data_IF_199744695040
#
_entry.id   IF_199744695040
#
_cell.length_a   1.000
_cell.length_b   1.000
_cell.length_c   1.000
_cell.angle_alpha   90.00
_cell.angle_beta   90.00
_cell.angle_gamma   90.00
#
_symmetry.space_group_name_H-M   'P 1'
#
loop_
_entity.id
_entity.type
_entity.pdbx_description
1 polymer ?
#
# COMPACT_ATOMS: atom_id res chain seq x y z
N UNK A 1 -8.67 11.95 -12.16
CA UNK A 1 -7.57 11.15 -11.34
C UNK A 1 -6.48 11.77 -10.58
N UNK A 2 -6.41 11.78 -9.43
CA UNK A 2 -5.41 12.52 -8.84
C UNK A 2 -4.45 11.90 -8.74
N UNK A 3 -3.20 12.13 -8.71
CA UNK A 3 -1.80 11.59 -9.07
C UNK A 3 -1.43 10.76 -7.75
N UNK A 4 -1.97 11.03 -6.56
CA UNK A 4 -1.61 10.22 -5.90
C UNK A 4 -3.21 9.55 -5.59
N UNK A 5 -2.93 8.19 -5.12
CA UNK A 5 -4.62 7.56 -5.02
C UNK A 5 -3.77 6.72 -4.07
N UNK A 6 -5.05 6.44 -3.21
CA UNK A 6 -4.84 5.42 -2.32
C UNK A 6 -5.62 3.55 -2.59
N UNK A 7 -4.66 2.74 -2.11
CA UNK A 7 -5.11 1.52 -2.61
C UNK A 7 -5.56 0.98 -0.88
N UNK A 8 -6.54 -0.17 -1.52
CA UNK A 8 -6.74 -0.84 -0.39
C UNK A 8 -5.72 -1.91 -0.30
N UNK A 9 -5.79 -2.37 1.28
CA UNK A 9 -5.83 -3.88 1.72
C UNK A 9 -5.58 -4.61 0.30
N UNK A 10 -4.76 -5.34 0.06
CA UNK A 10 -4.87 -6.66 -0.73
C UNK A 10 -4.59 -7.88 0.42
N UNK A 11 -5.40 -9.20 0.44
CA UNK A 11 -5.04 -9.96 0.62
C UNK A 11 -4.38 -10.57 0.51
N UNK A 12 -3.29 -11.02 0.59
CA UNK A 12 -1.97 -12.00 -0.42
C UNK A 12 -2.00 -12.85 0.58
N UNK A 13 -2.92 -14.09 -0.03
CA UNK A 13 -2.40 -15.38 0.29
C UNK A 13 -1.45 -16.17 0.31
N UNK A 14 -0.50 -16.34 1.39
CA UNK A 14 0.56 -16.86 0.94
C UNK A 14 -0.03 -18.17 0.96
N UNK A 15 0.69 -18.80 -0.25
CA UNK A 15 0.50 -20.31 -0.92
C UNK A 15 1.49 -20.98 0.02
N UNK A 16 0.65 -22.18 0.89
CA UNK A 16 1.88 -22.65 1.86
C UNK A 16 2.70 -24.04 0.60
N UNK A 17 3.95 -23.95 1.66
CA UNK A 17 4.91 -25.04 1.43
C UNK A 17 6.46 -24.12 0.35
N UNK A 18 5.94 -22.83 0.45
CA UNK A 18 7.07 -21.46 0.01
C UNK A 18 7.61 -21.04 1.05
N UNK A 19 9.26 -21.50 1.11
CA UNK A 19 10.14 -20.76 1.95
C UNK A 19 9.78 -19.18 1.76
N UNK A 20 9.43 -18.49 2.91
CA UNK A 20 8.96 -16.86 2.36
C UNK A 20 10.49 -16.67 3.20
N UNK A 21 11.18 -15.93 2.56
CA UNK A 21 12.02 -15.31 2.95
C UNK A 21 11.57 -13.73 4.00
N UNK A 22 12.46 -13.38 4.97
CA UNK A 22 12.15 -12.16 5.77
C UNK A 22 12.04 -10.63 4.67
N UNK A 23 12.16 -10.70 3.26
CA UNK A 23 11.99 -9.41 2.48
C UNK A 23 11.38 -10.00 1.82
N UNK A 24 10.78 -11.12 1.40
CA UNK A 24 9.42 -11.19 0.82
C UNK A 24 8.41 -10.83 2.33
N UNK A 25 8.65 -10.59 3.30
CA UNK A 25 7.50 -10.56 4.55
C UNK A 25 6.97 -8.87 4.07
N UNK A 26 8.04 -8.08 4.08
CA UNK A 26 7.90 -6.68 3.67
C UNK A 26 6.39 -6.21 2.77
N UNK A 27 6.80 -6.94 1.50
CA UNK A 27 5.50 -7.17 0.76
C UNK A 27 4.15 -7.76 1.05
N UNK A 28 4.32 -8.77 2.05
CA UNK A 28 3.04 -8.83 3.00
C UNK A 28 2.54 -8.26 3.71
N UNK A 29 3.15 -7.07 4.81
CA UNK A 29 2.94 -6.57 5.51
C UNK A 29 2.00 -5.01 4.89
N UNK A 30 3.00 -4.90 3.66
CA UNK A 30 2.54 -3.58 2.81
C UNK A 30 0.87 -3.94 2.29
N UNK A 31 0.45 -5.03 2.00
CA UNK A 31 -0.60 -5.52 1.53
C UNK A 31 -1.82 -5.72 2.41
N UNK A 32 -1.23 -5.71 3.66
CA UNK A 32 -2.45 -5.60 4.89
C UNK A 32 -3.46 -4.09 5.09
N UNK A 33 -2.22 -3.53 4.63
CA UNK A 33 -2.54 -1.75 5.26
C UNK A 33 -2.91 -1.57 4.17
N UNK A 34 -3.67 0.22 4.07
CA UNK A 34 -4.01 0.80 3.28
C UNK A 34 -2.71 1.69 2.78
N UNK A 35 -2.80 2.04 1.38
CA UNK A 35 -1.13 2.72 0.99
C UNK A 35 -1.52 3.26 -0.26
N UNK A 36 -0.55 4.52 -0.30
CA UNK A 36 -0.66 5.41 -1.35
C UNK A 36 0.74 5.09 -2.55
N UNK A 37 -0.04 4.89 -3.95
CA UNK A 37 0.12 4.75 -4.73
C UNK A 37 0.50 6.24 -5.75
N UNK A 38 2.11 6.73 -6.56
CA UNK A 38 2.01 7.72 -7.28
C UNK A 38 1.40 7.17 -8.92
N UNK A 39 0.38 7.51 -9.51
CA UNK A 39 0.25 7.23 -10.65
C UNK A 39 0.92 7.50 -11.86
N UNK A 40 1.65 8.21 -11.81
CA UNK A 40 2.65 8.81 -12.45
C UNK A 40 3.50 8.06 -12.79
N UNK A 41 4.28 7.44 -11.57
CA UNK A 41 5.81 6.34 -11.22
C UNK A 41 5.48 4.86 -10.80
N UNK A 42 4.14 4.87 -10.65
CA UNK A 42 3.83 3.59 -10.16
C UNK A 42 4.22 3.33 -8.56
N UNK A 43 4.97 3.54 -7.99
CA UNK A 43 5.74 3.27 -6.99
C UNK A 43 5.07 3.97 -5.67
N UNK A 44 4.72 3.40 -4.49
CA UNK A 44 4.31 3.37 -3.24
C UNK A 44 5.16 4.37 -2.70
N UNK A 45 4.32 5.52 -1.96
CA UNK A 45 4.81 6.81 -1.65
C UNK A 45 5.69 6.27 -0.22
N UNK A 46 5.47 5.00 0.28
CA UNK A 46 6.35 4.34 1.66
C UNK A 46 4.98 4.91 2.83
N UNK A 47 4.16 4.94 2.87
CA UNK A 47 3.08 5.59 3.80
C UNK A 47 2.12 4.26 3.93
N UNK A 48 1.83 3.62 5.09
CA UNK A 48 0.72 2.52 5.35
C UNK A 48 -0.40 3.61 6.41
N UNK A 49 -1.25 2.93 6.18
CA UNK A 49 -2.07 3.17 7.24
C UNK A 49 -3.48 2.37 7.35
N UNK A 50 -3.97 1.74 8.99
CA UNK A 50 -4.44 1.05 9.08
C UNK A 50 -6.04 1.21 8.74
N UNK A 51 -6.54 2.14 8.66
CA UNK A 51 -7.72 3.30 8.41
C UNK A 51 -7.73 3.82 7.48
N UNK A 52 -8.68 3.71 6.11
CA UNK A 52 -9.27 4.07 5.06
C UNK A 52 -9.33 5.54 5.20
N UNK A 53 -9.81 6.36 6.07
CA UNK A 53 -9.74 7.86 6.24
C UNK A 53 -8.29 8.68 6.61
N UNK A 54 -7.35 8.38 7.07
CA UNK A 54 -6.43 8.77 6.82
C UNK A 54 -5.45 8.83 5.57
N UNK A 55 -5.78 7.32 5.03
CA UNK A 55 -4.70 7.01 3.87
C UNK A 55 -5.72 8.19 2.93
N UNK A 56 -6.90 8.62 2.60
CA UNK A 56 -7.69 9.69 1.98
C UNK A 56 -7.17 10.93 2.05
N UNK A 57 -7.14 11.45 3.34
CA UNK A 57 -7.04 12.75 4.23
C UNK A 57 -5.30 12.94 3.44
N UNK A 58 -4.60 11.85 3.43
CA UNK A 58 -2.82 12.39 3.49
C UNK A 58 -2.79 12.04 1.58
N UNK A 59 -3.48 11.50 0.99
CA UNK A 59 -3.39 11.46 -0.67
C UNK A 59 -3.77 12.79 -0.74
N UNK A 60 -4.68 13.06 -0.53
CA UNK A 60 -5.46 14.62 -1.14
C UNK A 60 -4.16 15.90 -0.22
N UNK A 61 -3.34 15.39 0.65
CA UNK A 61 -2.54 16.83 1.23
C UNK A 61 -1.48 16.46 -0.23
N UNK A 62 -1.16 15.00 -0.62
CA UNK A 62 -0.13 15.29 -1.70
C UNK A 62 -0.74 15.50 -2.79
N UNK A 63 -2.20 15.42 -3.18
CA UNK A 63 -2.53 16.37 -4.16
C UNK A 63 -2.79 17.57 -4.51
N UNK A 64 -2.66 18.61 -4.12
CA UNK A 64 -2.74 19.91 -3.37
C UNK A 64 -1.99 20.94 -3.83
#
# INVERSE_FOLDING_TARGET
MGRYVVRPPQEIKLVEGFVVKDEDYRPAYEAIHFHIIDTATGKHTGDHFEHEPDAIARAAELNA
#
